data_IF_464735333003
#
_entry.id   IF_464735333003
#
_cell.length_a   1.000
_cell.length_b   1.000
_cell.length_c   1.000
_cell.angle_alpha   90.00
_cell.angle_beta   90.00
_cell.angle_gamma   90.00
#
_symmetry.space_group_name_H-M   'P 1'
#
loop_
_entity.id
_entity.type
_entity.pdbx_description
1 polymer ?
#
# COMPACT_ATOMS: atom_id res chain seq x y z
N UNK A 1 40.37 41.51 -1.39
CA UNK A 1 39.44 40.13 -2.11
C UNK A 1 39.25 38.93 -1.33
N UNK A 2 38.25 38.21 -0.59
CA UNK A 2 38.43 37.18 0.28
C UNK A 2 37.09 36.72 -0.31
N UNK A 3 37.11 35.18 -0.96
CA UNK A 3 36.23 34.89 -2.01
C UNK A 3 35.35 33.80 -0.85
N UNK A 4 34.26 34.75 -0.85
CA UNK A 4 32.81 34.08 0.01
C UNK A 4 31.98 33.21 -0.60
N UNK A 5 32.55 32.45 -1.69
CA UNK A 5 31.66 31.56 -2.73
C UNK A 5 31.73 30.26 -2.83
N UNK A 6 32.16 29.71 -1.81
CA UNK A 6 32.48 28.26 -1.49
C UNK A 6 31.40 27.68 -0.75
N UNK A 7 30.81 27.77 -0.15
CA UNK A 7 30.03 27.31 1.23
C UNK A 7 28.28 27.18 1.13
N UNK A 8 27.84 27.42 -0.12
CA UNK A 8 26.45 27.94 -0.19
C UNK A 8 25.88 26.74 -1.13
N UNK A 9 26.78 25.98 -1.91
CA UNK A 9 26.24 24.81 -3.05
C UNK A 9 26.13 23.56 -1.82
N UNK A 10 26.65 23.14 -0.62
CA UNK A 10 26.94 22.65 -0.17
C UNK A 10 25.59 21.77 1.27
N UNK A 11 24.12 23.01 0.73
CA UNK A 11 23.17 22.90 1.67
C UNK A 11 22.07 22.57 0.88
N UNK A 12 22.07 21.78 -0.60
CA UNK A 12 21.21 21.61 -0.95
C UNK A 12 21.54 19.69 -0.63
N UNK A 13 21.49 19.14 0.10
CA UNK A 13 20.79 18.03 0.27
C UNK A 13 19.54 17.66 0.34
N UNK A 14 19.29 17.26 -0.94
CA UNK A 14 18.71 16.15 -1.23
C UNK A 14 17.60 15.60 -0.34
N UNK A 15 16.40 15.98 0.03
CA UNK A 15 15.55 15.26 0.59
C UNK A 15 14.55 14.12 -0.43
N UNK A 16 16.13 12.99 -0.62
CA UNK A 16 15.58 11.73 -0.72
C UNK A 16 13.83 11.35 0.03
N UNK A 17 12.85 11.89 -0.68
CA UNK A 17 11.72 11.34 -0.14
C UNK A 17 11.60 9.94 -0.22
N UNK A 18 12.40 9.10 0.41
CA UNK A 18 12.03 7.04 0.78
C UNK A 18 10.86 7.40 1.59
N UNK A 19 10.01 6.86 0.15
CA UNK A 19 8.38 6.87 0.64
C UNK A 19 8.72 5.56 2.21
N UNK A 20 8.34 5.97 3.37
CA UNK A 20 8.63 5.69 4.72
C UNK A 20 7.41 4.01 4.77
N UNK A 21 8.57 3.30 4.20
CA UNK A 21 7.54 1.89 4.22
C UNK A 21 6.49 1.32 5.60
N UNK A 22 5.77 2.45 5.82
CA UNK A 22 5.48 2.83 7.05
C UNK A 22 3.94 2.19 6.50
N UNK A 23 3.16 0.73 7.42
CA UNK A 23 2.16 0.88 7.06
C UNK A 23 1.26 1.25 8.74
N UNK A 24 0.35 1.94 7.90
CA UNK A 24 -0.30 2.42 8.79
C UNK A 24 -2.31 1.65 8.89
N UNK A 25 -3.21 1.48 9.82
CA UNK A 25 -3.95 1.31 9.95
C UNK A 25 -5.47 2.15 10.27
N UNK A 26 -5.95 1.95 9.92
CA UNK A 26 -7.21 3.06 9.95
C UNK A 26 -8.19 2.01 10.52
N UNK A 27 -9.33 2.35 11.67
CA UNK A 27 -10.71 1.51 12.10
C UNK A 27 -11.60 2.86 12.85
N UNK A 28 -12.77 2.16 13.04
CA UNK A 28 -13.72 2.91 14.02
C UNK A 28 -13.59 2.02 15.15
N UNK A 29 -13.27 2.98 16.20
CA UNK A 29 -13.62 2.31 17.67
C UNK A 29 -14.43 2.31 17.63
N UNK A 30 -15.11 0.91 18.16
CA UNK A 30 -16.60 0.80 18.74
C UNK A 30 -17.19 1.32 19.94
N UNK A 31 -16.33 1.42 20.49
CA UNK A 31 -16.40 1.93 22.33
C UNK A 31 -16.69 3.50 22.15
N UNK A 32 -16.13 4.57 21.14
CA UNK A 32 -15.93 5.50 20.88
C UNK A 32 -16.73 6.04 20.34
N UNK A 33 -17.07 5.80 18.62
CA UNK A 33 -17.20 5.77 17.38
C UNK A 33 -15.73 6.62 16.92
N UNK A 34 -14.98 7.19 17.18
CA UNK A 34 -14.13 7.85 16.98
C UNK A 34 -13.33 7.01 15.88
N UNK A 35 -12.63 8.12 14.60
CA UNK A 35 -11.51 6.86 14.05
C UNK A 35 -10.14 6.80 15.01
N UNK A 36 -9.48 5.93 14.73
CA UNK A 36 -7.98 5.20 15.04
C UNK A 36 -7.58 5.17 14.19
N UNK A 37 -5.87 5.76 14.46
CA UNK A 37 -5.15 5.67 13.59
C UNK A 37 -3.89 5.38 14.00
N UNK A 38 -3.27 4.09 13.57
CA UNK A 38 -1.70 3.57 14.11
C UNK A 38 -0.76 2.57 13.50
N UNK A 39 0.47 2.68 13.79
CA UNK A 39 1.33 1.72 12.96
C UNK A 39 0.88 0.63 13.34
N UNK A 40 0.72 -0.01 14.08
CA UNK A 40 0.52 -1.57 14.70
C UNK A 40 -0.79 -1.78 14.28
N UNK A 41 -1.69 -2.98 14.12
CA UNK A 41 -2.59 -3.80 13.69
C UNK A 41 -3.68 -3.33 15.36
N UNK A 42 -4.59 -3.87 15.50
CA UNK A 42 -5.67 -3.49 16.47
C UNK A 42 -5.42 -5.17 17.12
N UNK A 43 -5.59 -5.33 18.28
CA UNK A 43 -5.58 -6.67 18.92
C UNK A 43 -5.94 -7.71 18.06
N UNK A 44 -7.94 -7.59 17.79
CA UNK A 44 -8.79 -8.47 16.96
C UNK A 44 -8.21 -8.46 15.43
N UNK A 45 -7.60 -7.73 15.15
CA UNK A 45 -7.53 -7.38 13.26
C UNK A 45 -6.90 -8.79 12.38
N UNK A 46 -6.50 -9.95 13.09
CA UNK A 46 -6.33 -11.19 13.16
C UNK A 46 -6.73 -12.46 13.70
N UNK A 47 -7.88 -11.53 14.24
CA UNK A 47 -8.52 -12.83 15.55
C UNK A 47 -9.71 -13.22 14.62
N UNK A 48 -10.28 -15.02 14.99
CA UNK A 48 -11.09 -15.52 14.06
C UNK A 48 -12.68 -14.70 14.28
N UNK A 49 -12.80 -13.56 15.05
CA UNK A 49 -13.81 -13.10 15.27
C UNK A 49 -14.20 -11.88 14.24
N UNK A 50 -12.89 -11.94 14.04
CA UNK A 50 -13.05 -10.09 13.22
C UNK A 50 -13.39 -9.06 14.05
N UNK A 51 -13.10 -7.73 13.16
CA UNK A 51 -13.85 -6.57 13.71
C UNK A 51 -14.66 -5.35 13.04
N UNK A 52 -14.54 -4.31 13.48
CA UNK A 52 -14.85 -3.19 12.08
C UNK A 52 -13.90 -3.07 11.12
N UNK A 53 -14.46 -2.62 10.42
CA UNK A 53 -13.98 -2.55 8.76
C UNK A 53 -12.34 -1.41 8.76
N UNK A 54 -11.28 -1.72 8.39
CA UNK A 54 -10.20 -1.63 8.58
C UNK A 54 -9.62 -1.12 7.29
N UNK A 55 -9.17 0.21 7.09
CA UNK A 55 -7.76 0.73 5.93
C UNK A 55 -6.76 0.78 6.25
N UNK A 56 -5.71 0.09 5.41
CA UNK A 56 -4.17 -0.03 5.61
C UNK A 56 -3.88 0.44 4.30
N UNK A 57 -3.00 1.63 5.12
CA UNK A 57 -2.36 2.63 4.15
C UNK A 57 -0.53 2.03 3.84
N UNK A 58 -0.42 1.79 2.60
CA UNK A 58 0.88 0.59 2.53
C UNK A 58 1.48 1.01 1.33
N UNK A 59 2.78 1.57 0.99
CA UNK A 59 3.19 2.24 -0.12
C UNK A 59 2.57 3.15 -1.05
N UNK A 60 1.96 4.38 -0.42
CA UNK A 60 1.00 4.96 -0.83
C UNK A 60 -0.44 4.84 -1.40
N UNK A 61 -0.82 3.53 -1.25
CA UNK A 61 -1.92 2.58 -1.70
C UNK A 61 -3.07 2.78 -0.57
N UNK A 62 -4.01 3.16 -0.80
CA UNK A 62 -5.10 2.74 0.67
C UNK A 62 -5.87 1.49 0.06
N UNK A 63 -5.73 0.59 0.80
CA UNK A 63 -6.04 -0.90 0.85
C UNK A 63 -7.53 -0.89 1.83
N UNK A 64 -8.53 -1.00 1.45
CA UNK A 64 -9.71 -1.90 2.13
C UNK A 64 -9.37 -2.95 2.64
N UNK A 65 -8.64 -3.30 3.74
CA UNK A 65 -8.64 -4.73 3.85
C UNK A 65 -9.61 -5.38 5.53
N UNK A 66 -10.58 -4.82 5.06
CA UNK A 66 -11.89 -5.38 6.02
C UNK A 66 -11.88 -6.91 5.56
N UNK A 67 -12.08 -8.16 6.59
CA UNK A 67 -12.09 -9.46 6.49
C UNK A 67 -13.56 -9.59 6.24
N UNK A 68 -13.79 -10.20 5.07
CA UNK A 68 -15.46 -10.92 4.81
C UNK A 68 -15.58 -12.00 4.84
N UNK A 69 -16.38 -12.78 5.25
CA UNK A 69 -16.39 -14.32 5.09
C UNK A 69 -17.26 -14.56 4.19
N UNK A 70 -16.23 -15.05 3.18
CA UNK A 70 -16.64 -15.41 1.65
C UNK A 70 -17.05 -16.80 1.95
N UNK A 71 -17.78 -17.67 0.98
CA UNK A 71 -18.24 -18.73 1.10
C UNK A 71 -17.26 -19.73 -0.24
N UNK A 72 -16.57 -20.74 0.49
CA UNK A 72 -15.78 -21.67 -0.38
C UNK A 72 -15.98 -21.70 -1.72
N UNK A 73 -17.05 -21.61 -2.38
CA UNK A 73 -17.31 -21.62 -4.05
C UNK A 73 -16.73 -20.05 -4.75
N UNK A 74 -17.14 -18.90 -3.55
CA UNK A 74 -17.13 -18.61 -4.59
C UNK A 74 -15.74 -17.29 -4.13
N UNK A 75 -15.20 -18.10 -3.09
CA UNK A 75 -13.60 -18.07 -2.58
C UNK A 75 -12.79 -18.57 -3.73
N UNK A 76 -13.00 -19.89 -4.42
CA UNK A 76 -12.34 -20.64 -5.69
C UNK A 76 -12.31 -19.58 -6.49
N UNK A 77 -13.97 -19.11 -6.93
CA UNK A 77 -13.63 -18.36 -8.26
C UNK A 77 -13.03 -16.83 -7.97
N UNK A 78 -13.21 -16.35 -6.89
CA UNK A 78 -12.29 -15.25 -6.79
C UNK A 78 -11.11 -14.96 -6.81
N UNK A 79 -10.09 -16.03 -6.09
CA UNK A 79 -8.97 -17.17 -6.49
C UNK A 79 -8.56 -16.88 -7.90
N UNK A 80 -9.17 -17.82 -8.99
CA UNK A 80 -8.75 -17.89 -9.94
C UNK A 80 -8.82 -16.50 -10.94
N UNK A 81 -9.95 -16.14 -10.59
CA UNK A 81 -9.90 -14.41 -11.02
C UNK A 81 -8.59 -13.98 -10.95
N UNK A 82 -8.18 -13.60 -9.84
CA UNK A 82 -7.20 -12.91 -9.56
C UNK A 82 -6.04 -13.15 -10.08
N UNK A 83 -5.88 -14.65 -10.15
CA UNK A 83 -4.86 -14.92 -10.76
C UNK A 83 -4.83 -14.38 -12.32
N UNK A 84 -5.68 -14.75 -13.05
CA UNK A 84 -5.82 -14.56 -14.53
C UNK A 84 -5.51 -13.53 -14.64
N UNK A 85 -6.67 -12.25 -13.95
CA UNK A 85 -5.75 -10.82 -13.58
C UNK A 85 -4.28 -10.89 -13.63
N UNK A 86 -3.82 -10.95 -12.86
CA UNK A 86 -2.28 -10.85 -12.50
C UNK A 86 -1.55 -11.18 -13.89
N UNK A 87 -1.80 -12.49 -14.55
CA UNK A 87 -1.55 -13.33 -15.86
C UNK A 87 -1.57 -11.78 -17.40
N UNK A 88 -2.31 -11.88 -17.44
CA UNK A 88 -2.22 -10.64 -18.26
C UNK A 88 -2.33 -9.09 -17.94
N UNK A 89 -1.93 -8.75 -16.49
CA UNK A 89 -0.79 -7.43 -16.27
C UNK A 89 0.31 -7.73 -16.46
N UNK A 90 1.07 -9.08 -16.40
CA UNK A 90 2.31 -9.68 -17.28
C UNK A 90 2.37 -9.61 -18.25
N UNK A 91 1.72 -9.87 -18.98
CA UNK A 91 1.86 -9.92 -20.53
C UNK A 91 1.14 -8.42 -21.44
N UNK A 92 1.01 -8.00 -20.61
CA UNK A 92 0.19 -6.30 -21.37
C UNK A 92 2.19 -5.54 -20.85
N UNK A 93 2.52 -6.18 -19.50
CA UNK A 93 3.95 -5.24 -19.31
C UNK A 93 4.91 -5.81 -20.37
N UNK A 94 4.71 -6.88 -20.58
CA UNK A 94 6.18 -7.28 -21.32
C UNK A 94 5.66 -7.16 -22.39
N UNK A 95 4.73 -7.02 -23.53
CA UNK A 95 4.39 -6.16 -24.65
C UNK A 95 4.79 -4.67 -24.68
N UNK A 96 4.32 -3.94 -23.30
CA UNK A 96 4.76 -2.57 -23.64
C UNK A 96 6.20 -2.41 -23.79
N UNK A 97 7.34 -3.36 -22.82
CA UNK A 97 8.49 -3.29 -22.69
C UNK A 97 9.36 -3.72 -23.99
N UNK A 98 8.59 -4.64 -24.75
CA UNK A 98 8.69 -4.68 -25.98
C UNK A 98 8.43 -3.81 -27.18
N UNK A 99 7.75 -3.33 -26.81
CA UNK A 99 7.19 -2.07 -28.24
C UNK A 99 8.03 -1.17 -28.08
N UNK A 100 8.44 -0.55 -26.69
CA UNK A 100 9.32 0.37 -26.64
C UNK A 100 10.69 0.17 -26.84
N UNK A 101 11.40 -0.98 -26.77
CA UNK A 101 12.62 -1.23 -27.51
C UNK A 101 12.83 -1.31 -28.95
N UNK A 102 11.47 -1.40 -29.40
CA UNK A 102 11.46 -1.33 -31.09
C UNK A 102 11.14 0.32 -31.61
N UNK A 103 11.28 1.29 -30.70
CA UNK A 103 11.29 2.59 -31.37
C UNK A 103 12.55 3.05 -31.05
#
# INVERSE_FOLDING_TARGET
>A
MKSQTACVVLSGVLCIVIPAQARMYQWINPSSGNTQLSGNPPTWYRSPQGGPRVLVFERGKAIDDTAIVVPEGTRGELRSQAFQAQESTRAATIALEVSAERL
#
